data_IF_336340945800
#
_entry.id   IF_336340945800
#
_cell.length_a   1.000
_cell.length_b   1.000
_cell.length_c   1.000
_cell.angle_alpha   90.00
_cell.angle_beta   90.00
_cell.angle_gamma   90.00
#
_symmetry.space_group_name_H-M   'P 1'
#
loop_
_entity.id
_entity.type
_entity.pdbx_description
1 polymer ?
#
# COMPACT_ATOMS: atom_id res chain seq x y z
N UNK A 1 -10.22 8.03 -23.32
CA UNK A 1 -10.00 8.35 -24.96
C UNK A 1 -8.51 7.53 -24.11
N UNK A 2 -8.37 6.36 -25.21
CA UNK A 2 -6.79 5.70 -25.15
C UNK A 2 -6.27 6.80 -26.32
N UNK A 3 -4.90 7.23 -25.36
CA UNK A 3 -4.09 7.72 -26.83
C UNK A 3 -3.09 7.00 -27.33
N UNK A 4 -3.80 6.78 -28.35
CA UNK A 4 -3.19 5.70 -29.49
C UNK A 4 -1.40 6.45 -29.29
N UNK A 5 -0.86 5.50 -28.74
CA UNK A 5 0.33 6.02 -28.95
C UNK A 5 1.15 5.72 -30.04
N UNK A 6 1.73 7.39 -30.45
CA UNK A 6 2.52 7.48 -32.17
C UNK A 6 3.71 7.01 -31.64
N UNK A 7 4.63 6.22 -32.57
CA UNK A 7 6.10 6.07 -32.73
C UNK A 7 6.47 7.36 -32.39
N UNK A 8 7.29 7.37 -30.64
CA UNK A 8 8.17 8.01 -30.92
C UNK A 8 9.74 8.03 -31.14
N UNK A 9 10.63 8.52 -31.70
CA UNK A 9 11.85 8.54 -31.80
C UNK A 9 12.84 8.20 -30.95
N UNK A 10 13.54 7.44 -30.65
CA UNK A 10 14.61 7.45 -29.46
C UNK A 10 15.90 8.43 -29.18
N UNK A 11 15.86 9.19 -30.54
CA UNK A 11 16.19 10.78 -30.20
C UNK A 11 15.47 11.88 -29.08
N UNK A 12 14.24 11.75 -29.36
CA UNK A 12 13.34 12.66 -28.57
C UNK A 12 13.36 11.95 -27.10
N UNK A 13 13.25 10.77 -26.83
CA UNK A 13 13.14 10.32 -25.37
C UNK A 13 14.81 10.58 -24.38
N UNK A 14 15.92 10.46 -24.54
CA UNK A 14 16.81 10.27 -24.61
C UNK A 14 17.25 11.52 -23.80
N UNK A 15 16.84 12.87 -23.90
CA UNK A 15 16.73 13.78 -23.27
C UNK A 15 15.93 13.47 -21.98
N UNK A 16 14.79 13.43 -22.13
CA UNK A 16 13.98 13.20 -20.96
C UNK A 16 14.87 11.85 -20.43
N UNK A 17 15.57 10.98 -20.78
CA UNK A 17 15.75 9.93 -19.97
C UNK A 17 17.24 10.14 -19.61
N UNK A 18 17.87 10.88 -19.80
CA UNK A 18 19.33 11.89 -19.00
C UNK A 18 18.78 12.98 -18.00
N UNK A 19 17.62 13.65 -17.99
CA UNK A 19 17.08 14.37 -17.09
C UNK A 19 16.60 13.53 -16.30
N UNK A 20 15.94 12.81 -16.19
CA UNK A 20 15.39 11.72 -15.07
C UNK A 20 16.23 10.89 -14.04
N UNK A 21 17.82 10.79 -14.97
CA UNK A 21 19.39 10.20 -14.50
C UNK A 21 19.89 10.68 -13.86
N UNK A 22 19.72 12.18 -14.20
CA UNK A 22 20.48 13.33 -13.38
C UNK A 22 19.58 13.56 -11.93
N UNK A 23 17.85 13.95 -12.25
CA UNK A 23 17.52 13.72 -11.07
C UNK A 23 17.88 12.87 -9.83
N UNK A 24 18.05 11.05 -10.21
CA UNK A 24 18.30 10.19 -9.74
C UNK A 24 19.56 10.56 -9.18
N UNK A 25 20.79 10.86 -9.62
CA UNK A 25 22.03 10.76 -9.31
C UNK A 25 22.64 12.06 -8.12
N UNK A 26 21.00 12.99 -8.22
CA UNK A 26 20.92 14.68 -7.09
C UNK A 26 20.46 13.67 -6.04
N UNK A 27 19.39 12.60 -6.20
CA UNK A 27 18.73 12.08 -5.04
C UNK A 27 19.43 11.02 -4.26
N UNK A 28 20.21 11.40 -3.36
CA UNK A 28 20.91 10.97 -2.58
C UNK A 28 20.86 9.75 -1.64
N UNK A 29 19.75 9.78 -1.37
CA UNK A 29 18.69 8.55 -0.79
C UNK A 29 18.18 7.32 -1.75
N UNK A 30 18.97 7.57 -2.80
CA UNK A 30 19.18 5.92 -3.67
C UNK A 30 17.24 5.10 -3.89
N UNK A 31 16.22 5.79 -3.36
CA UNK A 31 14.82 5.31 -3.51
C UNK A 31 14.08 6.41 -4.60
N UNK A 32 13.93 5.65 -5.60
CA UNK A 32 13.29 6.45 -6.90
C UNK A 32 11.76 5.81 -6.75
N UNK A 33 11.45 4.95 -6.14
CA UNK A 33 10.21 4.11 -5.87
C UNK A 33 9.79 4.84 -4.91
N UNK A 34 8.43 4.20 -4.25
CA UNK A 34 7.60 4.25 -3.26
C UNK A 34 8.43 3.06 -2.10
N UNK A 35 8.80 3.67 -0.64
CA UNK A 35 9.44 2.56 0.12
C UNK A 35 7.97 1.94 0.78
N UNK A 36 8.40 0.51 0.60
CA UNK A 36 7.59 -0.30 1.46
C UNK A 36 7.61 -0.16 2.71
N UNK A 37 9.17 0.20 3.40
CA UNK A 37 9.37 0.18 4.69
C UNK A 37 10.20 -0.87 5.31
N UNK A 38 10.16 -1.97 4.47
CA UNK A 38 11.39 -3.05 4.62
C UNK A 38 12.60 -2.77 3.93
N UNK A 39 13.60 -2.05 4.96
CA UNK A 39 14.69 -1.59 3.99
C UNK A 39 15.64 -2.53 3.41
N UNK A 40 15.31 -3.89 3.27
CA UNK A 40 16.12 -4.76 2.69
C UNK A 40 15.40 -4.93 1.15
N UNK A 41 13.95 -4.77 1.44
CA UNK A 41 13.33 -4.76 -0.03
C UNK A 41 13.20 -3.18 -0.91
N UNK A 42 13.29 -2.57 0.07
CA UNK A 42 13.63 -1.26 -0.33
C UNK A 42 15.24 -1.10 -1.54
N UNK A 43 15.64 -1.52 -0.57
CA UNK A 43 17.66 -1.83 -1.53
C UNK A 43 17.19 -2.33 -2.61
N UNK A 44 16.97 -3.11 -2.97
CA UNK A 44 16.95 -4.33 -3.90
C UNK A 44 15.95 -4.02 -5.06
N UNK A 45 14.92 -2.73 -4.50
CA UNK A 45 13.59 -3.02 -5.73
C UNK A 45 13.91 -1.36 -5.39
N UNK A 46 14.74 -0.41 -5.53
CA UNK A 46 14.74 1.02 -5.22
C UNK A 46 13.61 1.38 -4.68
N UNK A 47 12.54 0.87 -3.83
CA UNK A 47 11.25 0.88 -3.70
C UNK A 47 9.91 0.46 -4.33
N UNK A 48 8.59 0.94 -4.69
CA UNK A 48 7.64 0.40 -5.16
C UNK A 48 7.78 1.46 -6.50
N UNK A 49 7.98 0.95 -7.72
CA UNK A 49 8.10 1.61 -9.15
C UNK A 49 6.36 2.32 -9.59
N UNK A 50 6.08 3.64 -9.99
CA UNK A 50 5.12 3.45 -10.79
C UNK A 50 4.85 2.81 -11.82
N UNK A 51 3.70 1.79 -12.18
CA UNK A 51 2.86 1.05 -12.90
C UNK A 51 3.83 -0.46 -12.73
N UNK A 52 4.83 -0.92 -11.97
CA UNK A 52 4.82 -2.29 -11.88
C UNK A 52 3.69 -2.80 -11.21
N UNK A 53 3.99 -4.21 -11.06
CA UNK A 53 3.04 -4.99 -10.45
C UNK A 53 4.05 -5.65 -9.98
N UNK A 54 4.09 -5.88 -8.51
CA UNK A 54 4.68 -6.90 -7.60
C UNK A 54 3.86 -7.87 -7.10
N UNK A 55 4.88 -9.23 -7.44
CA UNK A 55 3.86 -10.35 -6.81
C UNK A 55 4.44 -11.01 -5.75
N UNK A 56 3.92 -11.21 -4.13
CA UNK A 56 4.85 -11.64 -3.19
C UNK A 56 3.65 -12.99 -3.63
N UNK A 57 4.64 -14.12 -3.41
CA UNK A 57 3.85 -16.03 -2.74
C UNK A 57 4.61 -16.09 -2.08
N UNK A 58 3.64 -17.06 -1.22
CA UNK A 58 4.31 -17.68 -0.01
C UNK A 58 3.10 -18.91 0.41
N UNK A 59 3.79 -19.91 1.06
CA UNK A 59 2.80 -21.22 1.43
C UNK A 59 1.95 -20.41 2.78
N UNK A 60 0.61 -21.11 2.69
CA UNK A 60 -0.46 -20.51 3.39
C UNK A 60 0.14 -20.08 4.60
N UNK A 61 -0.20 -19.58 5.62
CA UNK A 61 0.60 -19.34 6.82
C UNK A 61 1.65 -18.59 7.20
N UNK A 62 2.07 -18.05 6.25
CA UNK A 62 4.02 -17.71 6.26
C UNK A 62 3.83 -16.12 6.42
N UNK A 63 2.56 -15.66 6.60
CA UNK A 63 2.65 -14.24 6.95
C UNK A 63 2.27 -13.19 5.97
N UNK A 64 1.78 -13.54 4.43
CA UNK A 64 1.83 -12.44 3.70
C UNK A 64 1.40 -11.76 3.73
N UNK A 65 -0.12 -11.93 4.59
CA UNK A 65 -0.98 -10.61 4.38
C UNK A 65 -0.73 -10.19 5.24
N UNK A 66 0.45 -10.52 6.79
CA UNK A 66 0.77 -9.42 7.52
C UNK A 66 2.28 -8.32 6.64
N UNK A 67 3.07 -9.08 5.70
CA UNK A 67 3.90 -8.31 5.18
C UNK A 67 2.85 -7.70 4.13
N UNK A 68 2.19 -7.53 3.52
CA UNK A 68 1.17 -6.89 2.83
C UNK A 68 0.48 -5.41 4.31
N UNK A 69 -0.01 -5.62 5.04
CA UNK A 69 -0.53 -4.71 5.79
C UNK A 69 0.73 -3.98 6.47
N UNK A 70 1.67 -4.24 6.64
CA UNK A 70 2.85 -3.52 7.15
C UNK A 70 3.35 -2.46 6.18
N UNK A 71 3.15 -3.51 4.35
CA UNK A 71 3.55 -2.25 3.49
C UNK A 71 2.24 -1.19 3.47
N UNK A 72 1.02 -1.22 4.03
CA UNK A 72 -0.15 -0.53 3.87
C UNK A 72 -0.26 0.58 4.96
N UNK A 73 0.38 -0.02 6.63
CA UNK A 73 0.68 1.15 7.23
C UNK A 73 1.74 1.98 6.78
N UNK A 74 3.15 1.33 6.60
CA UNK A 74 3.89 2.10 6.50
C UNK A 74 3.65 3.31 5.48
N UNK A 75 2.92 3.05 4.20
CA UNK A 75 2.36 3.92 3.22
C UNK A 75 1.78 5.10 3.59
N UNK A 76 0.63 4.32 4.38
CA UNK A 76 -1.00 4.64 4.24
C UNK A 76 -0.56 5.77 5.83
N UNK A 77 0.05 5.44 6.97
CA UNK A 77 0.17 5.98 8.55
C UNK A 77 1.27 6.74 8.19
N UNK A 78 2.46 6.37 7.95
CA UNK A 78 3.51 7.24 8.14
C UNK A 78 3.61 8.16 6.87
N UNK A 79 3.73 7.58 5.41
CA UNK A 79 3.87 8.68 4.77
C UNK A 79 2.56 9.13 4.17
N UNK A 80 1.41 9.12 4.63
CA UNK A 80 0.17 9.46 4.25
C UNK A 80 -0.35 9.80 2.84
N UNK A 81 0.00 8.76 2.58
CA UNK A 81 -0.67 8.27 0.99
C UNK A 81 -1.38 7.27 0.65
N UNK A 82 -2.23 7.74 -0.43
CA UNK A 82 -3.94 6.94 -0.49
C UNK A 82 -3.17 5.03 -0.48
N UNK A 83 -3.86 4.43 0.70
CA UNK A 83 -4.29 2.84 -0.16
C UNK A 83 -5.68 2.30 -0.38
N UNK A 84 -4.95 1.69 -1.32
CA UNK A 84 -6.60 1.12 -1.64
C UNK A 84 -6.59 -0.61 -1.61
N UNK A 85 -7.22 -1.68 -0.57
CA UNK A 85 -6.39 -2.64 0.31
C UNK A 85 -7.29 -3.46 -0.32
N UNK A 86 -7.63 -4.25 -1.57
CA UNK A 86 -8.96 -5.72 -1.72
C UNK A 86 -7.90 -6.84 -1.13
N UNK A 87 -8.87 -7.54 -0.21
CA UNK A 87 -9.40 -8.29 0.23
C UNK A 87 -10.81 -9.23 -0.19
N UNK A 88 -9.78 -10.55 -0.86
CA UNK A 88 -10.54 -11.41 -1.06
C UNK A 88 -10.23 -13.35 0.22
N UNK A 89 -9.77 -12.85 1.38
CA UNK A 89 -10.13 -13.64 2.31
C UNK A 89 -10.35 -13.47 4.00
N UNK A 90 -9.90 -11.75 4.12
CA UNK A 90 -10.47 -11.98 5.60
C UNK A 90 -11.37 -10.10 5.12
N UNK A 91 -12.36 -9.94 6.51
CA UNK A 91 -13.46 -9.17 6.48
C UNK A 91 -12.30 -8.03 6.90
N UNK A 92 -12.80 -6.98 6.50
CA UNK A 92 -12.46 -5.36 6.80
C UNK A 92 -12.10 -5.46 8.26
N UNK A 93 -12.91 -5.66 9.08
CA UNK A 93 -12.79 -5.48 10.20
C UNK A 93 -11.84 -6.43 11.00
N UNK A 94 -11.41 -7.61 10.29
CA UNK A 94 -10.50 -8.67 11.08
C UNK A 94 -8.69 -8.01 10.33
N UNK A 95 -9.01 -6.93 9.34
CA UNK A 95 -8.07 -6.57 8.83
C UNK A 95 -7.24 -5.08 9.81
N UNK A 96 -8.28 -4.39 10.08
CA UNK A 96 -8.33 -3.24 10.87
C UNK A 96 -7.94 -3.37 11.96
N UNK A 97 -8.13 -4.68 12.65
CA UNK A 97 -8.13 -4.67 13.72
C UNK A 97 -6.57 -5.72 13.98
N UNK A 98 -5.58 -6.50 12.93
CA UNK A 98 -4.35 -6.50 13.13
C UNK A 98 -3.32 -5.26 12.88
N UNK A 99 -3.99 -4.54 11.67
CA UNK A 99 -3.60 -2.80 11.63
C UNK A 99 -3.47 -2.61 13.05
N UNK A 100 -3.98 -2.41 13.56
CA UNK A 100 -4.03 -2.19 15.63
C UNK A 100 -3.25 -2.59 16.07
N UNK A 101 -3.16 -3.99 15.94
CA UNK A 101 -2.31 -4.71 16.62
C UNK A 101 -0.73 -4.43 16.47
N UNK A 102 -0.76 -4.28 14.99
CA UNK A 102 0.45 -4.14 14.75
C UNK A 102 0.74 -2.32 15.17
N UNK A 103 0.27 -1.81 15.17
CA UNK A 103 0.88 -0.07 15.37
C UNK A 103 0.70 0.14 17.08
N UNK A 104 -0.13 -0.62 17.97
CA UNK A 104 -0.17 -0.88 19.69
C UNK A 104 0.41 -1.09 19.98
N UNK A 105 1.60 -2.59 18.92
CA UNK A 105 2.31 -3.60 19.55
C UNK A 105 1.43 -4.16 20.79
N UNK A 106 0.23 -4.05 20.89
CA UNK A 106 -0.82 -5.22 22.17
C UNK A 106 -0.86 -6.28 21.43
N UNK A 107 -0.99 -7.73 22.03
CA UNK A 107 -1.20 -8.58 21.42
C UNK A 107 -2.57 -8.76 20.91
N UNK A 108 -2.70 -9.48 19.98
CA UNK A 108 -3.75 -10.02 19.31
C UNK A 108 -4.74 -10.26 20.19
N UNK A 109 -4.67 -11.72 20.85
CA UNK A 109 -5.30 -12.34 21.82
C UNK A 109 -5.99 -11.51 22.64
N UNK A 110 -4.88 -10.68 23.30
CA UNK A 110 -5.70 -9.64 24.45
C UNK A 110 -6.94 -8.84 23.81
N UNK A 111 -6.55 -8.02 22.22
CA UNK A 111 -7.58 -7.24 21.79
C UNK A 111 -9.00 -8.05 21.17
N UNK A 112 -8.52 -9.22 20.76
CA UNK A 112 -9.66 -10.21 20.54
C UNK A 112 -10.92 -10.81 21.54
N UNK A 113 -9.78 -10.86 23.25
CA UNK A 113 -10.29 -11.43 24.23
C UNK A 113 -10.75 -10.18 25.12
N UNK A 114 -10.42 -8.33 24.56
CA UNK A 114 -11.69 -7.76 25.59
C UNK A 114 -10.31 -7.67 26.89
N UNK A 115 -9.12 -8.20 27.35
CA UNK A 115 -8.64 -8.32 28.14
C UNK A 115 -7.33 -7.35 27.80
N UNK A 116 -7.65 -6.00 27.90
CA UNK A 116 -6.72 -5.12 28.37
C UNK A 116 -6.19 -5.20 29.43
N UNK A 117 -5.23 -5.59 30.48
CA UNK A 117 -5.23 -5.29 31.78
C UNK A 117 -4.48 -3.82 32.59
N UNK A 118 -3.87 -3.02 31.52
CA UNK A 118 -2.95 -1.93 32.05
C UNK A 118 -3.44 -0.75 31.32
N UNK A 119 -3.49 0.29 31.65
CA UNK A 119 -3.70 1.57 31.31
C UNK A 119 -2.88 1.91 30.23
N UNK A 120 -1.82 1.12 30.24
CA UNK A 120 -0.64 1.89 29.25
C UNK A 120 -1.04 0.76 28.48
N UNK A 121 -1.78 0.03 28.30
CA UNK A 121 -2.21 -1.05 26.90
C UNK A 121 -3.38 -0.19 26.26
N UNK A 122 -4.00 0.25 27.00
CA UNK A 122 -4.90 1.49 26.80
C UNK A 122 -4.77 2.35 26.06
N UNK A 123 -3.87 3.38 26.17
CA UNK A 123 -3.78 4.56 25.92
C UNK A 123 -2.14 4.04 24.78
N UNK A 124 -1.84 2.74 24.18
CA UNK A 124 -1.30 2.68 23.25
C UNK A 124 -2.17 2.16 22.17
N UNK A 125 -3.17 1.44 22.61
CA UNK A 125 -4.68 0.97 21.44
C UNK A 125 -5.24 2.62 21.11
N UNK A 126 -5.31 3.58 22.21
CA UNK A 126 -5.75 4.93 21.60
C UNK A 126 -5.29 5.47 20.59
N UNK A 127 -3.64 5.73 21.51
CA UNK A 127 -3.00 6.42 19.81
C UNK A 127 -2.63 5.76 18.80
N UNK A 128 -3.23 4.50 18.69
CA UNK A 128 -2.95 3.30 17.17
C UNK A 128 -4.69 3.79 16.48
N UNK A 129 -5.45 3.92 17.30
CA UNK A 129 -7.07 4.26 17.01
C UNK A 129 -6.77 5.56 16.31
N UNK A 130 -6.76 6.26 16.59
CA UNK A 130 -6.19 8.03 15.83
C UNK A 130 -4.85 8.54 15.05
N UNK A 131 -4.06 7.26 14.83
CA UNK A 131 -3.32 7.08 13.84
C UNK A 131 -3.74 6.82 12.64
N UNK A 132 -4.92 5.86 13.00
CA UNK A 132 -5.28 5.14 11.90
C UNK A 132 -6.42 5.77 11.21
N UNK A 133 -6.88 6.23 12.08
CA UNK A 133 -8.27 7.17 12.17
C UNK A 133 -8.21 8.05 10.65
N UNK A 134 -6.79 9.13 10.88
CA UNK A 134 -6.19 9.90 10.36
C UNK A 134 -5.26 9.56 9.00
N UNK A 135 -5.23 7.90 8.40
CA UNK A 135 -4.46 7.24 7.61
C UNK A 135 -5.39 6.83 6.19
N UNK A 136 -5.06 7.49 5.08
CA UNK A 136 -6.12 7.11 4.18
C UNK A 136 -5.56 5.43 3.78
N UNK A 137 -5.81 5.21 3.98
CA UNK A 137 -6.25 3.59 3.86
C UNK A 137 -7.95 3.61 3.89
N UNK A 138 -7.93 2.77 2.67
CA UNK A 138 -9.60 2.57 2.36
C UNK A 138 -9.57 0.52 1.95
N UNK A 139 -10.34 0.01 2.67
CA UNK A 139 -10.36 -1.30 2.72
C UNK A 139 -11.83 -2.28 1.96
N UNK A 140 -11.74 -2.61 0.80
CA UNK A 140 -12.72 -3.26 0.38
C UNK A 140 -12.42 -4.98 0.22
N UNK A 141 -13.42 -5.72 0.89
CA UNK A 141 -13.77 -6.91 1.33
C UNK A 141 -14.29 -7.93 0.51
N UNK A 142 -15.43 -7.48 -0.64
CA UNK A 142 -16.37 -7.74 -1.76
C UNK A 142 -15.71 -9.07 -2.43
N UNK A 143 -16.11 -9.97 -2.01
CA UNK A 143 -16.48 -11.49 -2.55
C UNK A 143 -16.22 -11.47 -3.98
N UNK A 144 -15.14 -12.30 -4.25
CA UNK A 144 -15.24 -12.72 -5.78
C UNK A 144 -15.07 -11.15 -7.06
N UNK A 145 -14.60 -10.39 -5.77
CA UNK A 145 -14.10 -9.02 -7.03
C UNK A 145 -13.62 -9.25 -8.32
N UNK A 146 -14.00 -9.01 -9.44
CA UNK A 146 -13.23 -8.88 -10.66
C UNK A 146 -12.33 -7.51 -10.50
N UNK A 147 -11.13 -8.12 -11.35
CA UNK A 147 -10.48 -7.21 -11.91
C UNK A 147 -10.69 -5.67 -12.46
N UNK A 148 -11.71 -5.73 -12.99
CA UNK A 148 -12.90 -4.75 -13.94
C UNK A 148 -13.78 -3.87 -12.76
N UNK A 149 -14.00 -4.27 -11.89
CA UNK A 149 -14.55 -3.92 -10.80
C UNK A 149 -13.82 -3.32 -9.77
N UNK A 150 -12.42 -3.71 -9.45
CA UNK A 150 -11.35 -3.31 -8.76
C UNK A 150 -11.21 -2.33 -9.37
N UNK A 151 -10.34 -1.98 -10.13
CA UNK A 151 -10.14 -0.91 -11.04
C UNK A 151 -11.42 0.27 -11.42
N UNK A 152 -12.49 0.29 -11.61
CA UNK A 152 -13.47 0.99 -11.44
C UNK A 152 -13.70 1.48 -10.00
N UNK A 153 -13.11 0.54 -8.98
CA UNK A 153 -13.62 1.26 -7.47
C UNK A 153 -11.77 1.79 -7.20
N UNK A 154 -11.03 1.34 -7.84
CA UNK A 154 -9.93 2.39 -7.65
C UNK A 154 -10.00 3.97 -8.80
N UNK A 155 -10.54 3.84 -9.07
CA UNK A 155 -11.07 5.04 -10.29
C UNK A 155 -11.40 5.96 -9.44
N UNK A 156 -12.63 5.19 -9.23
CA UNK A 156 -13.76 6.16 -8.09
C UNK A 156 -13.37 6.73 -6.99
N UNK A 157 -12.47 6.25 -6.28
CA UNK A 157 -11.55 6.32 -5.34
C UNK A 157 -10.72 7.62 -5.72
N UNK A 158 -9.81 7.45 -6.42
CA UNK A 158 -8.84 8.40 -7.01
C UNK A 158 -9.51 9.31 -7.17
N UNK A 159 -10.93 9.42 -7.97
CA UNK A 159 -11.79 10.83 -8.33
C UNK A 159 -12.20 11.68 -6.98
N UNK A 160 -12.68 11.00 -6.19
CA UNK A 160 -13.30 11.13 -5.19
C UNK A 160 -11.98 12.02 -4.24
N UNK A 161 -10.61 11.78 -3.80
CA UNK A 161 -9.96 11.70 -3.40
C UNK A 161 -9.81 13.77 -3.72
N UNK A 162 -9.76 13.38 -5.02
CA UNK A 162 -9.22 14.99 -5.58
C UNK A 162 -7.85 14.99 -6.03
N UNK A 163 -7.24 15.97 -6.90
CA UNK A 163 -6.23 16.63 -7.27
C UNK A 163 -5.02 16.84 -6.77
N UNK A 164 -6.09 17.62 -5.53
CA UNK A 164 -4.84 18.32 -4.25
C UNK A 164 -3.62 17.21 -3.38
N UNK A 165 -4.48 16.36 -3.62
CA UNK A 165 -2.99 14.81 -3.15
C UNK A 165 -2.82 13.92 -4.00
N UNK A 166 -1.08 14.02 -3.94
CA UNK A 166 -0.51 13.29 -4.98
C UNK A 166 -1.01 11.70 -4.74
N UNK A 167 -1.81 11.39 -5.46
CA UNK A 167 -2.58 9.80 -5.40
C UNK A 167 -1.40 8.86 -5.87
N UNK A 168 -0.87 8.03 -4.80
CA UNK A 168 -0.39 7.34 -5.18
C UNK A 168 -1.16 5.90 -4.58
N UNK A 169 -2.12 5.27 -5.60
CA UNK A 169 -2.65 4.50 -4.63
C UNK A 169 -2.28 3.18 -4.94
N UNK A 170 -1.58 2.69 -3.85
CA UNK A 170 -1.18 0.77 -3.72
C UNK A 170 -2.32 0.16 -3.40
N UNK A 171 -2.47 -0.47 -4.29
CA UNK A 171 -3.85 -1.30 -4.67
C UNK A 171 -2.94 -3.01 -4.17
N UNK A 172 -3.20 -3.32 -3.14
CA UNK A 172 -2.97 -4.29 -2.45
C UNK A 172 -4.49 -5.65 -2.44
N UNK A 173 -4.06 -6.56 -3.65
CA UNK A 173 -5.23 -7.51 -3.72
C UNK A 173 -4.27 -8.97 -2.97
N UNK A 174 -4.97 -9.28 -1.76
CA UNK A 174 -4.35 -10.42 -1.11
C UNK A 174 -5.57 -11.55 -1.20
N UNK A 175 -5.24 -12.43 -1.51
CA UNK A 175 -5.88 -14.06 -2.12
C UNK A 175 -5.19 -14.96 -1.11
N UNK A 176 -5.51 -16.30 -0.97
CA UNK A 176 -4.77 -17.22 -0.54
C UNK A 176 -3.31 -17.85 -0.82
N UNK A 177 -3.08 -17.90 -2.22
CA UNK A 177 -2.25 -18.44 -3.04
C UNK A 177 -1.38 -17.33 -2.98
N UNK A 178 -1.69 -15.97 -3.41
CA UNK A 178 -0.18 -15.19 -3.81
C UNK A 178 -1.01 -13.89 -3.14
N UNK A 179 -0.38 -12.56 -3.38
CA UNK A 179 -0.63 -10.98 -3.08
C UNK A 179 0.04 -9.97 -4.32
N UNK A 180 -0.97 -9.89 -4.67
CA UNK A 180 -0.42 -8.42 -5.75
C UNK A 180 -0.52 -6.91 -4.87
N UNK A 181 0.76 -6.80 -5.20
CA UNK A 181 1.04 -4.75 -4.97
C UNK A 181 0.92 -4.83 -6.30
N UNK A 182 0.35 -3.17 -6.41
CA UNK A 182 0.37 -2.44 -7.73
C UNK A 182 0.50 -1.32 -7.68
N UNK A 183 0.93 -0.15 -8.60
CA UNK A 183 0.81 1.30 -8.31
C UNK A 183 -0.14 1.60 -9.28
N UNK A 184 -1.19 2.17 -9.14
CA UNK A 184 -2.20 3.38 -10.26
C UNK A 184 -1.49 4.34 -10.24
N UNK A 185 -0.65 4.86 -11.21
CA UNK A 185 -0.49 6.37 -11.87
C UNK A 185 -2.10 6.66 -12.27
N UNK A 186 -1.95 8.09 -11.81
CA UNK A 186 -2.99 9.21 -12.54
C UNK A 186 -3.25 9.29 -14.10
#
# INVERSE_FOLDING_TARGET
SRKHGNFASVGDIVGTALDNITKMYENKEGLTGLPTGFKDVDMLTSGLQPSDLVLVAARPSMGKTAFTLNIAQNVGVRQKKTVAFFSLEMSQEQLVHRLLCQISHVDSQKLRTGQLNTDEEWTKLTEACSKLYDAPIYIDDTPGISVGEMRSKARRLKAAIGPLMPVRIVCALVNRSYTCLFKING
#
